data_IF_096339802373
#
_entry.id   IF_096339802373
#
_cell.length_a   1.000
_cell.length_b   1.000
_cell.length_c   1.000
_cell.angle_alpha   90.00
_cell.angle_beta   90.00
_cell.angle_gamma   90.00
#
_symmetry.space_group_name_H-M   'P 1'
#
loop_
_entity.id
_entity.type
_entity.pdbx_description
1 polymer ?
#
# COMPACT_ATOMS: atom_id res chain seq x y z
N UNK A 1 11.44 -9.92 -7.27
CA UNK A 1 10.63 -9.64 -7.52
C UNK A 1 10.16 -9.70 -5.58
N UNK A 2 9.67 -8.35 -5.56
CA UNK A 2 8.85 -8.37 -3.78
C UNK A 2 7.50 -8.18 -3.87
N UNK A 3 7.02 -8.45 -2.73
CA UNK A 3 5.48 -8.49 -2.46
C UNK A 3 5.74 -7.28 -0.96
N UNK A 4 4.92 -6.31 -0.73
CA UNK A 4 3.54 -6.28 -1.75
C UNK A 4 4.07 -5.60 -2.54
N UNK A 5 3.06 -5.86 -3.60
CA UNK A 5 2.65 -3.94 -4.66
C UNK A 5 1.70 -3.35 -4.33
N UNK A 6 2.27 -1.92 -3.93
CA UNK A 6 1.21 -0.91 -2.87
C UNK A 6 1.11 -0.02 -4.45
N UNK A 7 0.27 0.43 -3.78
CA UNK A 7 -1.08 1.52 -5.21
C UNK A 7 -1.68 2.83 -3.84
N UNK A 8 -1.21 3.75 -4.44
CA UNK A 8 -2.16 4.97 -3.38
C UNK A 8 -1.63 5.98 -4.68
N UNK A 9 -2.91 7.19 -4.02
CA UNK A 9 -3.12 8.40 -4.57
C UNK A 9 -2.19 9.25 -4.61
N UNK A 10 -1.39 9.79 -5.71
CA UNK A 10 -0.55 11.05 -5.73
C UNK A 10 -0.87 12.38 -6.52
N UNK A 11 -1.47 13.61 -5.53
CA UNK A 11 -1.79 14.85 -6.82
C UNK A 11 -2.81 14.34 -7.95
N UNK A 12 -3.83 13.81 -7.06
CA UNK A 12 -5.10 13.12 -7.83
C UNK A 12 -4.40 11.82 -9.27
N UNK A 13 -3.01 11.49 -9.15
CA UNK A 13 -2.76 10.41 -10.03
C UNK A 13 -2.62 9.20 -9.25
N UNK A 14 -2.91 8.12 -10.03
CA UNK A 14 -2.38 6.75 -9.21
C UNK A 14 -1.22 6.38 -9.18
N UNK A 15 -0.08 5.98 -8.39
CA UNK A 15 1.25 5.59 -8.42
C UNK A 15 1.18 4.00 -8.02
N UNK A 16 2.23 2.98 -8.37
CA UNK A 16 2.66 1.71 -8.35
C UNK A 16 3.98 1.51 -7.87
N UNK A 17 3.95 1.41 -6.46
CA UNK A 17 5.09 1.50 -5.84
C UNK A 17 5.81 -0.04 -5.79
N UNK A 18 7.19 -0.30 -5.52
CA UNK A 18 7.11 -1.00 -5.96
C UNK A 18 8.73 -1.44 -4.23
N UNK A 19 8.56 -2.28 -3.71
CA UNK A 19 9.67 -2.17 -2.72
C UNK A 19 11.02 -2.86 -2.94
N UNK A 20 12.18 -2.48 -2.57
CA UNK A 20 13.36 -3.22 -3.12
C UNK A 20 14.15 -4.00 -1.97
N UNK A 21 14.37 -5.36 -2.54
CA UNK A 21 15.35 -6.09 -1.39
C UNK A 21 16.10 -4.98 -0.60
N UNK A 22 16.35 -5.48 0.35
CA UNK A 22 17.15 -4.86 1.47
C UNK A 22 18.69 -4.94 1.07
N UNK A 23 19.17 -5.87 0.01
CA UNK A 23 20.31 -6.43 -0.14
C UNK A 23 20.92 -4.64 -1.14
N UNK A 24 20.01 -3.87 -1.18
CA UNK A 24 19.93 -2.88 -2.50
C UNK A 24 19.85 -1.55 -2.05
N UNK A 25 20.71 -0.58 -1.87
CA UNK A 25 21.06 0.69 -1.64
C UNK A 25 20.05 1.78 -3.00
N UNK A 26 20.08 2.93 -2.78
CA UNK A 26 19.69 3.71 -3.90
C UNK A 26 20.36 3.84 -4.69
N UNK A 27 22.22 3.82 -4.05
CA UNK A 27 23.19 4.06 -4.99
C UNK A 27 23.52 3.20 -5.73
N UNK A 28 23.48 1.46 -5.73
CA UNK A 28 23.75 0.03 -6.10
C UNK A 28 22.30 -0.26 -7.10
N UNK A 29 21.09 0.60 -6.41
CA UNK A 29 20.01 0.02 -7.92
C UNK A 29 20.34 0.65 -9.36
N UNK A 30 19.74 -0.41 -9.93
CA UNK A 30 19.87 -0.39 -11.89
C UNK A 30 19.14 1.61 -12.08
N UNK A 31 19.64 2.31 -12.74
CA UNK A 31 19.01 3.52 -13.36
C UNK A 31 17.92 2.95 -13.70
N UNK A 32 16.43 3.14 -13.46
CA UNK A 32 15.23 2.84 -14.89
C UNK A 32 15.85 3.60 -16.21
N UNK A 33 15.05 2.64 -17.22
CA UNK A 33 15.41 3.05 -18.42
C UNK A 33 14.01 3.62 -18.42
N UNK A 34 13.14 3.78 -17.97
CA UNK A 34 11.73 4.95 -17.60
C UNK A 34 11.95 6.00 -17.11
N UNK A 35 12.21 7.44 -17.45
CA UNK A 35 11.70 8.20 -16.61
C UNK A 35 10.92 8.62 -16.02
N UNK A 36 9.33 7.93 -16.00
CA UNK A 36 8.08 7.91 -15.03
C UNK A 36 8.46 6.65 -13.86
N UNK A 37 9.65 6.31 -13.71
CA UNK A 37 10.33 5.18 -12.83
C UNK A 37 10.85 6.12 -11.81
N UNK A 38 10.39 6.60 -10.74
CA UNK A 38 11.56 6.83 -9.38
C UNK A 38 12.36 6.06 -8.71
N UNK A 39 13.01 6.52 -7.82
CA UNK A 39 13.43 5.53 -7.27
C UNK A 39 14.09 6.87 -6.18
N UNK A 40 13.13 6.52 -4.28
CA UNK A 40 12.85 7.07 -3.57
C UNK A 40 13.14 6.67 -2.39
N UNK A 41 13.94 7.06 -1.65
CA UNK A 41 13.88 6.45 -0.22
C UNK A 41 12.93 7.24 0.74
N UNK A 42 12.09 6.17 1.36
CA UNK A 42 11.37 6.76 2.11
C UNK A 42 11.57 6.21 3.77
N UNK A 43 11.59 7.51 4.77
CA UNK A 43 11.56 6.86 6.00
C UNK A 43 10.65 6.08 6.52
N UNK A 44 11.20 5.91 7.90
CA UNK A 44 10.39 4.82 8.64
C UNK A 44 8.95 5.67 9.16
N UNK A 45 8.27 4.81 8.35
CA UNK A 45 6.57 5.23 8.89
C UNK A 45 5.99 4.30 9.34
N UNK A 46 4.66 4.07 10.02
CA UNK A 46 3.93 3.62 11.32
C UNK A 46 2.68 3.90 10.07
N UNK A 47 1.46 2.86 9.93
CA UNK A 47 0.55 2.58 9.41
C UNK A 47 -0.63 1.79 10.39
N UNK A 48 -1.80 2.21 10.04
CA UNK A 48 -2.74 1.34 10.50
C UNK A 48 -3.27 0.50 9.29
N UNK A 49 -3.83 -1.30 9.32
CA UNK A 49 -3.82 -1.79 8.29
C UNK A 49 -5.26 -2.52 8.70
N UNK A 50 -6.02 -2.56 7.73
CA UNK A 50 -7.08 -3.51 7.96
C UNK A 50 -6.87 -5.43 6.70
N UNK A 51 -6.09 -6.55 7.04
CA UNK A 51 -6.23 -7.70 6.32
C UNK A 51 -7.14 -7.85 5.76
N UNK A 52 -7.61 -7.99 4.19
CA UNK A 52 -8.72 -8.72 3.93
C UNK A 52 -8.58 -9.92 2.73
N UNK A 53 -9.50 -10.69 2.69
CA UNK A 53 -9.63 -11.71 0.92
C UNK A 53 -10.49 -11.23 -0.09
N UNK A 54 -10.05 -12.10 -0.94
CA UNK A 54 -10.98 -12.04 -2.75
C UNK A 54 -10.56 -11.25 -3.25
N UNK A 55 -11.27 -10.58 -4.13
CA UNK A 55 -10.63 -10.00 -5.96
C UNK A 55 -10.27 -8.54 -5.08
N UNK A 56 -9.52 -8.29 -5.86
CA UNK A 56 -8.86 -6.28 -5.69
C UNK A 56 -9.88 -5.57 -6.40
N UNK A 57 -11.31 -5.97 -6.26
CA UNK A 57 -12.65 -4.87 -6.80
C UNK A 57 -12.90 -3.57 -5.88
N UNK A 58 -13.25 -2.97 -6.63
CA UNK A 58 -13.39 -1.58 -6.04
C UNK A 58 -14.35 -1.21 -5.00
N UNK A 59 -15.25 -2.46 -5.12
CA UNK A 59 -16.10 -2.18 -3.69
C UNK A 59 -16.31 -3.04 -2.79
N UNK A 60 -14.83 -4.16 -2.99
CA UNK A 60 -14.37 -4.84 -1.87
C UNK A 60 -13.47 -4.12 -1.11
N UNK A 61 -12.68 -3.11 -2.13
CA UNK A 61 -11.65 -2.46 -1.15
C UNK A 61 -12.53 -1.67 -0.35
N UNK A 62 -13.24 -0.63 -1.02
CA UNK A 62 -13.97 0.43 -0.33
C UNK A 62 -14.77 0.12 0.45
N UNK A 63 -15.29 -1.38 0.70
CA UNK A 63 -15.86 -2.00 1.70
C UNK A 63 -15.10 -1.91 3.28
N UNK A 64 -13.32 -2.46 2.84
CA UNK A 64 -12.53 -2.73 3.86
C UNK A 64 -12.16 -1.29 4.13
N UNK A 65 -11.72 -0.45 3.32
CA UNK A 65 -11.46 1.03 4.00
C UNK A 65 -11.71 1.79 4.54
N UNK A 66 -13.71 1.41 4.47
CA UNK A 66 -14.57 2.30 5.14
C UNK A 66 -14.74 1.77 7.18
N UNK A 67 -14.67 0.41 6.91
CA UNK A 67 -14.48 -0.57 8.06
C UNK A 67 -13.54 0.21 8.76
N UNK A 68 -12.25 0.29 8.01
CA UNK A 68 -10.86 1.02 8.70
C UNK A 68 -10.79 2.27 8.85
N UNK A 69 -11.40 3.19 8.32
CA UNK A 69 -11.77 4.43 8.94
C UNK A 69 -12.95 4.91 9.82
N UNK A 70 -14.02 3.85 9.77
CA UNK A 70 -14.95 4.02 11.40
C UNK A 70 -13.96 3.20 12.46
N UNK A 71 -13.15 2.19 12.32
CA UNK A 71 -12.03 1.85 13.23
C UNK A 71 -11.10 3.17 13.74
N UNK A 72 -10.48 3.71 13.18
CA UNK A 72 -9.97 5.03 13.28
C UNK A 72 -10.88 5.59 14.20
N UNK A 73 -12.05 6.64 13.82
CA UNK A 73 -12.77 7.88 14.15
C UNK A 73 -12.75 7.00 15.27
N UNK A 74 -13.35 5.55 15.31
CA UNK A 74 -14.02 4.83 16.96
C UNK A 74 -12.47 5.05 18.29
N UNK A 75 -11.56 5.02 17.57
CA UNK A 75 -10.44 4.76 18.50
C UNK A 75 -9.91 6.15 18.91
N UNK A 76 -9.86 7.36 18.45
CA UNK A 76 -9.28 8.61 17.79
C UNK A 76 -8.14 8.80 17.65
N UNK A 77 -7.61 7.85 16.47
CA UNK A 77 -6.20 7.62 15.99
C UNK A 77 -6.30 8.45 14.91
N UNK A 78 -5.33 9.50 14.83
CA UNK A 78 -4.82 10.32 13.74
C UNK A 78 -4.31 9.58 12.71
N UNK A 79 -4.86 10.04 11.38
CA UNK A 79 -4.27 8.98 10.23
C UNK A 79 -4.43 10.03 8.96
N UNK A 80 -3.46 10.00 8.10
CA UNK A 80 -3.83 10.79 6.75
C UNK A 80 -4.83 10.41 6.02
N UNK A 81 -5.37 11.40 4.39
CA UNK A 81 -6.27 11.15 4.29
C UNK A 81 -6.55 9.88 3.26
N UNK A 82 -5.23 10.10 2.52
CA UNK A 82 -5.19 9.07 1.45
C UNK A 82 -4.48 7.60 1.96
N UNK A 83 -5.33 6.46 1.22
CA UNK A 83 -5.03 5.50 1.76
C UNK A 83 -4.11 4.85 0.64
N UNK A 84 -3.30 3.81 1.40
CA UNK A 84 -2.59 2.60 0.67
C UNK A 84 -3.17 1.54 0.29
N UNK A 85 -3.09 0.87 -0.74
CA UNK A 85 -3.59 -0.93 -0.93
C UNK A 85 -2.46 -1.68 -1.28
N UNK A 86 -2.08 -2.42 -0.65
CA UNK A 86 -1.19 -3.64 -0.49
C UNK A 86 -1.60 -5.04 -1.01
N UNK A 87 -0.85 -5.02 -1.91
CA UNK A 87 -1.46 -6.43 -2.88
C UNK A 87 -0.19 -7.28 -3.56
N UNK A 88 -0.31 -8.83 -2.11
CA UNK A 88 0.66 -9.02 -1.88
C UNK A 88 0.40 -10.79 -3.09
N UNK A 89 -0.42 -11.11 -3.22
CA UNK A 89 -0.85 -12.47 -4.67
C UNK A 89 -1.14 -12.27 -5.81
N UNK A 90 -0.24 -12.86 -6.47
CA UNK A 90 -0.49 -13.13 -8.09
C UNK A 90 -1.44 -13.29 -7.87
N UNK A 91 -2.05 -12.88 -9.79
CA UNK A 91 -3.42 -13.37 -10.44
C UNK A 91 -4.03 -14.59 -10.41
N UNK A 92 -3.25 -15.90 -10.16
CA UNK A 92 -3.66 -17.14 -10.13
C UNK A 92 -4.00 -17.90 -8.92
N UNK A 93 -3.58 -16.82 -7.90
CA UNK A 93 -4.03 -17.22 -6.32
C UNK A 93 -5.75 -17.68 -6.11
N UNK A 94 -6.15 -18.28 -5.60
CA UNK A 94 -7.49 -18.20 -5.37
C UNK A 94 -7.88 -16.81 -4.76
N UNK A 95 -9.16 -16.52 -4.55
CA UNK A 95 -9.29 -15.35 -4.41
C UNK A 95 -9.17 -15.78 -2.80
N UNK A 96 -10.50 -16.46 -2.40
CA UNK A 96 -10.43 -16.66 -0.61
C UNK A 96 -9.02 -16.76 -0.07
N UNK A 97 -7.59 -17.22 -1.08
CA UNK A 97 -6.60 -17.14 -0.37
C UNK A 97 -5.57 -16.04 -0.32
N UNK A 98 -6.24 -14.51 -1.25
CA UNK A 98 -5.44 -14.16 -1.30
C UNK A 98 -5.38 -12.75 0.11
N UNK A 99 -4.69 -12.25 0.18
CA UNK A 99 -3.96 -11.05 1.11
C UNK A 99 -3.88 -10.19 0.38
N UNK A 100 -4.85 -9.18 1.15
CA UNK A 100 -4.84 -7.80 0.00
C UNK A 100 -4.88 -6.63 1.95
N UNK A 101 -4.32 -5.75 1.96
CA UNK A 101 -4.61 -4.71 2.71
C UNK A 101 -5.24 -3.32 2.29
N UNK A 102 -5.87 -2.57 3.46
CA UNK A 102 -5.68 -1.28 2.90
C UNK A 102 -5.12 -0.55 4.25
N UNK A 103 -4.20 0.49 3.85
CA UNK A 103 -3.62 1.01 4.97
C UNK A 103 -3.72 1.89 4.94
N UNK A 104 -3.62 3.16 6.65
CA UNK A 104 -3.42 4.35 6.50
C UNK A 104 -2.47 4.75 7.68
N UNK A 105 -1.78 5.93 6.62
CA UNK A 105 -0.24 6.57 7.67
C UNK A 105 -1.00 6.69 8.98
N UNK A 106 -0.12 6.55 10.42
CA UNK A 106 -0.80 6.94 11.52
C UNK A 106 0.51 8.22 11.49
N UNK A 107 0.13 9.92 12.03
CA UNK A 107 0.89 10.41 12.39
C UNK A 107 0.98 10.35 14.01
N UNK A 108 2.72 9.82 13.85
CA UNK A 108 2.95 10.31 15.24
C UNK A 108 3.05 11.62 15.92
N UNK A 109 1.93 11.61 16.87
CA UNK A 109 1.80 12.91 18.38
C UNK A 109 3.46 13.08 18.52
#
# INVERSE_FOLDING_TARGET
MTAPVEQNQVNGTWAINFTMPSEYTLKTLPKPNNTAVILSALPSQTFITIQFSGRSSIENISTHESKLKAFVIKNNIKIQDDPIYAFYNPPWTLPILRRNEVMFKVDKN
#
